data_IF_916643797634
#
_entry.id   IF_916643797634
#
_cell.length_a   1.000
_cell.length_b   1.000
_cell.length_c   1.000
_cell.angle_alpha   90.00
_cell.angle_beta   90.00
_cell.angle_gamma   90.00
#
_symmetry.space_group_name_H-M   'P 1'
#
loop_
_entity.id
_entity.type
_entity.pdbx_description
1 polymer ?
#
# COMPACT_ATOMS: atom_id res chain seq x y z
N UNK A 1 58.20 -37.12 -45.83
CA UNK A 1 58.32 -36.07 -44.40
C UNK A 1 56.75 -35.50 -44.19
N UNK A 2 56.81 -35.43 -42.85
CA UNK A 2 55.93 -35.28 -41.74
C UNK A 2 54.90 -33.97 -42.47
N UNK A 3 53.55 -33.91 -42.14
CA UNK A 3 53.20 -33.14 -41.13
C UNK A 3 51.22 -33.80 -40.56
N UNK A 4 51.33 -33.53 -39.64
CA UNK A 4 50.06 -33.97 -38.65
C UNK A 4 48.66 -33.11 -38.60
N UNK A 5 47.43 -33.60 -39.03
CA UNK A 5 46.58 -32.84 -38.64
C UNK A 5 46.15 -32.78 -37.52
N UNK A 6 45.60 -31.76 -37.27
CA UNK A 6 45.17 -31.18 -35.77
C UNK A 6 44.14 -31.39 -35.44
N UNK A 7 43.54 -31.59 -34.04
CA UNK A 7 42.55 -31.81 -33.63
C UNK A 7 41.22 -30.42 -33.49
N UNK A 8 39.73 -31.18 -34.09
CA UNK A 8 39.23 -30.07 -33.14
C UNK A 8 38.58 -29.80 -32.20
N UNK A 9 38.74 -28.01 -31.73
CA UNK A 9 38.29 -27.74 -30.81
C UNK A 9 37.39 -27.72 -30.05
N UNK A 10 37.35 -28.40 -28.98
CA UNK A 10 36.24 -28.17 -28.69
C UNK A 10 35.70 -26.86 -28.18
N UNK A 11 34.37 -26.91 -28.74
CA UNK A 11 33.79 -25.35 -27.64
C UNK A 11 33.04 -25.91 -26.61
N UNK A 12 33.33 -25.15 -25.24
CA UNK A 12 32.92 -25.48 -24.04
C UNK A 12 31.74 -23.98 -23.92
N UNK A 13 31.06 -24.36 -23.92
CA UNK A 13 29.31 -22.97 -23.92
C UNK A 13 28.83 -23.39 -22.88
N UNK A 14 29.33 -21.96 -22.02
CA UNK A 14 28.09 -21.61 -20.81
C UNK A 14 27.43 -22.14 -19.54
N UNK A 15 27.71 -21.49 -18.87
CA UNK A 15 27.16 -21.51 -17.36
C UNK A 15 27.49 -20.23 -16.32
N UNK A 16 27.04 -19.33 -16.96
CA UNK A 16 26.56 -18.05 -16.22
C UNK A 16 25.65 -18.38 -15.10
N UNK A 17 25.83 -18.29 -14.03
CA UNK A 17 24.58 -18.71 -12.87
C UNK A 17 24.18 -17.38 -12.68
N UNK A 18 23.40 -16.65 -12.88
CA UNK A 18 22.75 -15.40 -12.07
C UNK A 18 22.05 -15.57 -11.26
N UNK A 19 22.40 -15.09 -9.92
CA UNK A 19 22.04 -15.12 -8.66
C UNK A 19 20.79 -13.79 -8.64
N UNK A 20 20.07 -14.67 -9.08
CA UNK A 20 18.91 -13.68 -8.48
C UNK A 20 18.21 -13.51 -7.34
N UNK A 21 19.07 -12.21 -6.73
CA UNK A 21 19.18 -11.63 -5.07
C UNK A 21 17.74 -11.17 -5.62
N UNK A 22 16.63 -12.04 -4.53
CA UNK A 22 15.49 -11.34 -4.28
C UNK A 22 15.09 -10.25 -3.19
N UNK A 23 15.69 -8.96 -3.81
CA UNK A 23 15.49 -8.00 -2.85
C UNK A 23 14.15 -7.78 -2.16
N UNK A 24 14.06 -8.64 -0.91
CA UNK A 24 12.51 -8.68 -0.08
C UNK A 24 12.58 -7.21 0.48
N UNK A 25 12.23 -6.52 0.10
CA UNK A 25 11.61 -5.43 0.24
C UNK A 25 10.63 -5.21 1.56
N UNK A 26 10.93 -5.68 2.61
CA UNK A 26 10.09 -5.34 3.94
C UNK A 26 10.11 -4.22 4.07
N UNK A 27 9.25 -3.54 3.82
CA UNK A 27 8.79 -2.41 4.26
C UNK A 27 8.95 -2.11 6.14
N UNK A 28 9.47 -1.48 6.85
CA UNK A 28 10.04 -1.61 8.10
C UNK A 28 8.66 -0.92 8.50
N UNK A 29 7.87 -1.82 9.07
CA UNK A 29 6.55 -1.29 9.71
C UNK A 29 6.84 -0.73 10.61
N UNK A 30 6.81 1.37 10.79
CA UNK A 30 7.27 2.29 11.60
C UNK A 30 5.86 1.77 13.10
N UNK A 31 6.83 1.61 14.42
CA UNK A 31 6.02 1.18 15.58
C UNK A 31 5.46 2.72 15.99
N UNK A 32 4.28 2.58 15.54
CA UNK A 32 3.37 3.68 16.07
C UNK A 32 3.04 3.83 17.49
N UNK A 33 3.12 4.63 18.23
CA UNK A 33 2.95 5.00 19.62
C UNK A 33 1.61 4.49 20.01
N UNK A 34 0.41 5.03 19.35
CA UNK A 34 -1.26 4.72 19.11
C UNK A 34 -1.63 4.12 17.89
N UNK A 35 -2.27 2.93 18.27
CA UNK A 35 -2.48 2.22 16.81
C UNK A 35 -3.90 1.49 17.03
N UNK A 36 -4.85 1.86 16.29
CA UNK A 36 -6.13 1.02 16.31
C UNK A 36 -6.10 0.26 15.11
N UNK A 37 -6.73 -1.15 15.43
CA UNK A 37 -7.13 -2.59 14.14
C UNK A 37 -8.54 -3.13 13.85
N UNK A 38 -8.69 -3.17 13.24
CA UNK A 38 -10.08 -3.92 12.89
C UNK A 38 -9.99 -5.04 11.72
N UNK A 39 -10.76 -5.50 11.58
CA UNK A 39 -11.56 -6.33 10.51
C UNK A 39 -12.73 -6.06 9.60
N UNK A 40 -12.91 -6.09 8.57
CA UNK A 40 -14.06 -5.83 7.82
C UNK A 40 -14.25 -6.50 6.83
N UNK A 41 -15.57 -6.81 6.70
CA UNK A 41 -16.03 -7.84 4.89
C UNK A 41 -16.08 -6.67 3.38
N UNK A 42 -15.14 -7.10 2.55
CA UNK A 42 -14.76 -6.49 1.35
C UNK A 42 -15.11 -7.11 -0.14
N UNK A 43 -16.54 -6.70 -0.50
CA UNK A 43 -17.27 -8.17 -1.91
C UNK A 43 -15.95 -8.17 -2.71
N UNK A 44 -15.15 -7.07 -3.00
CA UNK A 44 -14.39 -7.70 -4.25
C UNK A 44 -13.37 -8.51 -3.54
N UNK A 45 -12.61 -8.82 -2.25
CA UNK A 45 -11.21 -9.58 -1.93
C UNK A 45 -11.94 -10.21 -0.81
N UNK A 46 -13.04 -10.02 -0.20
CA UNK A 46 -13.82 -10.71 1.31
C UNK A 46 -13.10 -10.17 2.19
N UNK A 47 -12.69 -10.71 3.21
CA UNK A 47 -12.08 -10.20 4.92
C UNK A 47 -10.90 -9.29 4.16
N UNK A 48 -10.63 -7.98 4.99
CA UNK A 48 -9.61 -7.07 5.33
C UNK A 48 -9.55 -6.46 6.31
N UNK A 49 -8.00 -6.73 7.21
CA UNK A 49 -7.78 -6.53 8.23
C UNK A 49 -6.91 -5.39 8.06
N UNK A 50 -7.36 -4.31 8.97
CA UNK A 50 -7.00 -2.88 8.79
C UNK A 50 -5.98 -2.28 9.79
N UNK A 51 -4.56 -1.43 10.16
CA UNK A 51 -4.33 -1.36 10.94
C UNK A 51 -4.50 0.86 10.63
N UNK A 52 -4.48 1.12 11.55
CA UNK A 52 -4.53 2.64 11.45
C UNK A 52 -3.39 3.19 12.85
N UNK A 53 -1.95 3.78 12.52
CA UNK A 53 -1.33 3.95 13.11
C UNK A 53 -1.23 5.90 13.48
N UNK A 54 -0.74 6.36 14.90
CA UNK A 54 -0.58 7.60 14.58
C UNK A 54 -0.06 8.22 15.47
N UNK A 55 0.94 9.19 15.44
CA UNK A 55 1.55 10.20 16.70
C UNK A 55 1.11 11.69 16.51
N UNK A 56 1.46 11.97 17.86
CA UNK A 56 1.45 13.46 17.78
C UNK A 56 2.50 14.39 16.93
N UNK A 57 2.09 14.70 16.01
CA UNK A 57 2.89 16.09 15.35
C UNK A 57 2.84 18.03 16.11
N UNK A 58 2.22 17.77 17.60
CA UNK A 58 1.93 19.04 18.00
C UNK A 58 1.04 19.49 17.49
N UNK A 59 0.32 20.46 18.62
CA UNK A 59 -0.83 21.48 18.36
C UNK A 59 -1.97 20.79 17.96
N UNK A 60 -2.36 19.40 18.44
CA UNK A 60 -3.37 18.88 18.16
C UNK A 60 -3.60 18.21 17.12
N UNK A 61 -2.23 18.57 16.30
CA UNK A 61 -2.24 17.12 14.53
C UNK A 61 -1.42 15.92 15.68
N UNK A 62 -1.56 14.91 14.07
CA UNK A 62 -1.29 13.76 13.68
C UNK A 62 -1.01 13.62 12.79
N UNK A 63 0.53 12.50 12.91
CA UNK A 63 0.81 12.06 11.82
C UNK A 63 0.10 10.54 11.91
N UNK A 64 -0.67 10.02 10.67
CA UNK A 64 -1.04 9.13 10.54
C UNK A 64 -0.97 8.14 9.51
N UNK A 65 -0.74 7.06 9.40
CA UNK A 65 -0.50 5.67 8.67
C UNK A 65 -2.05 4.69 8.55
N UNK A 66 -2.18 4.77 7.30
CA UNK A 66 -3.33 3.45 7.20
C UNK A 66 -3.39 2.31 5.89
N UNK A 67 -3.06 1.54 6.97
CA UNK A 67 -2.09 0.16 5.87
C UNK A 67 -3.75 -0.94 6.26
N UNK A 68 -3.98 -2.03 5.18
CA UNK A 68 -4.98 -2.87 4.69
C UNK A 68 -4.15 -4.35 4.69
N UNK A 69 -4.58 -5.07 5.04
CA UNK A 69 -3.82 -6.30 4.53
C UNK A 69 -5.38 -7.65 4.24
N UNK A 70 -4.67 -8.27 3.28
CA UNK A 70 -5.85 -9.27 2.61
C UNK A 70 -5.60 -10.33 2.23
N UNK A 71 -6.22 -11.03 1.48
CA UNK A 71 -5.95 -12.75 1.05
C UNK A 71 -6.45 -12.28 -0.18
N UNK A 72 -5.13 -12.42 -1.40
CA UNK A 72 -5.52 -12.73 -2.75
C UNK A 72 -4.15 -13.47 -3.68
N UNK A 73 -4.71 -14.57 -3.94
CA UNK A 73 -3.28 -16.01 -4.31
C UNK A 73 -2.41 -15.97 -3.03
N UNK A 74 -2.47 -15.04 -2.06
CA UNK A 74 -1.57 -14.83 -0.78
C UNK A 74 -1.83 -13.62 0.12
N UNK A 75 -0.64 -13.78 1.01
CA UNK A 75 -1.54 -12.79 2.06
C UNK A 75 -0.48 -11.27 1.09
N UNK A 76 -1.35 -9.91 1.30
CA UNK A 76 -1.49 -8.64 0.76
C UNK A 76 -1.02 -7.83 1.70
N UNK A 77 -0.59 -6.88 1.91
CA UNK A 77 -0.66 -5.31 2.46
C UNK A 77 -0.08 -4.31 1.83
N UNK A 78 -0.66 -3.47 2.07
CA UNK A 78 -0.59 -2.04 1.55
C UNK A 78 -1.42 -0.89 1.83
N UNK A 79 -0.21 0.27 2.02
CA UNK A 79 -0.77 1.63 2.64
C UNK A 79 -1.28 2.28 1.95
N UNK A 80 -2.87 2.40 2.55
CA UNK A 80 -3.71 3.34 1.63
C UNK A 80 -3.68 5.04 1.79
N UNK A 81 -3.26 5.45 3.17
CA UNK A 81 -3.11 6.65 3.45
C UNK A 81 -1.97 6.81 4.72
N UNK A 82 -1.33 8.15 4.19
CA UNK A 82 -0.66 8.81 5.21
C UNK A 82 -0.78 10.53 4.89
N UNK A 83 -0.48 10.94 6.50
CA UNK A 83 -1.28 11.95 6.87
C UNK A 83 -0.86 12.64 7.61
N UNK A 84 -1.22 14.47 7.67
CA UNK A 84 -1.74 15.03 9.18
C UNK A 84 -3.28 14.67 9.42
N UNK A 85 -3.70 15.20 10.76
CA UNK A 85 -5.25 15.05 10.66
C UNK A 85 -4.86 15.55 12.20
N UNK A 86 -5.99 15.85 12.88
CA UNK A 86 -6.81 16.84 13.74
C UNK A 86 -7.23 16.16 15.03
N UNK A 87 -8.11 14.94 14.71
CA UNK A 87 -8.99 14.18 15.74
C UNK A 87 -8.67 13.06 15.45
N UNK A 88 -7.38 12.46 15.62
CA UNK A 88 -7.68 10.54 15.22
C UNK A 88 -8.70 9.56 16.69
N UNK A 89 -8.46 8.97 16.25
CA UNK A 89 -8.22 7.81 14.91
C UNK A 89 -9.00 8.08 13.68
N UNK A 90 -8.38 8.33 12.87
CA UNK A 90 -9.09 7.76 11.38
C UNK A 90 -10.08 6.85 11.41
N UNK A 91 -10.92 6.73 10.13
CA UNK A 91 -11.87 5.61 10.43
C UNK A 91 -12.13 5.18 8.58
N UNK A 92 -11.85 3.17 8.83
CA UNK A 92 -12.00 2.74 7.54
C UNK A 92 -13.66 2.45 7.86
N UNK A 93 -14.03 2.55 6.43
CA UNK A 93 -15.85 2.29 6.23
C UNK A 93 -15.95 1.69 4.47
N UNK A 94 -16.89 1.01 4.25
CA UNK A 94 -17.06 0.03 2.87
C UNK A 94 -18.59 1.57 2.04
N UNK A 95 -18.33 1.87 1.11
CA UNK A 95 -19.64 2.57 0.56
C UNK A 95 -19.77 1.81 -0.87
N UNK A 96 -20.77 0.74 -1.19
CA UNK A 96 -20.70 -0.04 -2.14
C UNK A 96 -19.21 -0.89 -2.17
N UNK A 97 -18.21 -0.44 -3.51
CA UNK A 97 -17.57 -1.68 -4.06
C UNK A 97 -16.63 -0.33 -3.23
N UNK A 98 -16.16 0.44 -2.58
CA UNK A 98 -15.37 1.39 -2.17
C UNK A 98 -15.07 0.92 -1.01
N UNK A 99 -13.86 1.03 -0.89
CA UNK A 99 -13.01 1.24 0.25
C UNK A 99 -12.67 2.23 0.58
N UNK A 100 -13.04 3.07 1.68
CA UNK A 100 -13.18 4.59 2.34
C UNK A 100 -12.43 5.03 3.47
N UNK A 101 -11.58 5.18 3.48
CA UNK A 101 -10.86 6.04 4.93
C UNK A 101 -11.14 7.43 5.03
N UNK A 102 -11.68 7.89 6.31
CA UNK A 102 -11.95 9.04 6.67
C UNK A 102 -11.67 9.42 7.85
N UNK A 103 -10.79 10.66 7.88
CA UNK A 103 -10.16 11.41 8.22
C UNK A 103 -10.83 13.21 9.38
N UNK A 104 -10.34 13.79 9.83
CA UNK A 104 -11.22 14.97 10.44
C UNK A 104 -9.75 15.92 10.67
N UNK A 105 -10.21 16.67 9.78
CA UNK A 105 -9.28 18.34 9.75
C UNK A 105 -9.86 19.45 10.54
N UNK A 106 -9.09 19.92 11.45
CA UNK A 106 -10.04 21.49 12.14
C UNK A 106 -9.48 22.73 11.57
N UNK A 107 -9.89 23.60 10.44
CA UNK A 107 -8.48 24.45 10.40
C UNK A 107 -8.41 25.68 11.26
N UNK A 108 -7.37 26.26 11.34
CA UNK A 108 -7.18 27.34 12.79
C UNK A 108 -8.31 28.05 13.16
N UNK A 109 -8.70 28.00 14.47
CA UNK A 109 -9.67 28.58 15.43
C UNK A 109 -11.36 28.19 15.11
N UNK A 110 -11.07 26.97 14.50
CA UNK A 110 -12.54 26.48 13.99
C UNK A 110 -12.50 25.20 15.40
N UNK A 111 -14.03 25.03 15.94
CA UNK A 111 -14.37 24.42 16.98
C UNK A 111 -15.05 23.30 16.11
N UNK A 112 -15.17 23.29 15.52
CA UNK A 112 -15.57 22.10 14.15
C UNK A 112 -14.80 21.38 12.99
N UNK A 113 -14.64 20.18 13.14
CA UNK A 113 -13.91 19.81 12.49
C UNK A 113 -14.15 19.38 11.01
N UNK A 114 -13.84 19.56 9.87
CA UNK A 114 -14.20 19.17 8.73
C UNK A 114 -13.87 17.70 8.05
N UNK A 115 -14.55 16.49 7.65
CA UNK A 115 -14.20 15.33 7.12
C UNK A 115 -13.46 15.49 5.84
N UNK A 116 -12.29 14.78 5.62
CA UNK A 116 -11.48 14.25 4.53
C UNK A 116 -12.08 12.68 4.41
N UNK A 117 -12.57 12.49 3.04
CA UNK A 117 -12.93 11.14 2.16
C UNK A 117 -11.88 10.89 1.49
N UNK A 118 -11.72 10.08 1.30
CA UNK A 118 -10.12 9.32 -0.04
C UNK A 118 -10.81 7.82 0.18
N UNK A 119 -11.47 7.37 -1.12
CA UNK A 119 -12.12 6.38 -1.13
C UNK A 119 -10.91 5.38 -2.09
N UNK A 120 -11.67 4.00 -2.28
CA UNK A 120 -10.04 3.28 -3.38
C UNK A 120 -10.76 1.87 -3.87
N UNK A 121 -10.87 1.86 -5.46
CA UNK A 121 -11.50 0.59 -6.09
C UNK A 121 -10.14 -0.58 -5.68
N UNK A 122 -10.73 -1.80 -5.64
CA UNK A 122 -10.16 -2.83 -5.86
C UNK A 122 -9.56 -3.10 -7.28
N UNK A 123 -8.50 -3.34 -7.72
CA UNK A 123 -8.07 -3.56 -9.16
C UNK A 123 -7.81 -4.83 -9.10
N UNK A 124 -8.28 -6.02 -9.93
CA UNK A 124 -7.95 -7.44 -9.04
C UNK A 124 -6.62 -7.32 -10.86
N UNK A 125 -6.80 -7.00 -11.76
CA UNK A 125 -5.49 -7.05 -12.13
C UNK A 125 -4.50 -7.07 -11.94
N UNK A 126 -4.05 -5.42 -11.01
CA UNK A 126 -2.95 -5.22 -10.70
C UNK A 126 -2.84 -6.12 -8.77
N UNK A 127 -3.91 -6.33 -8.47
CA UNK A 127 -3.52 -6.81 -7.07
C UNK A 127 -4.10 -6.08 -5.89
N UNK A 128 -4.43 -4.30 -6.36
CA UNK A 128 -3.83 -3.76 -5.59
C UNK A 128 -5.02 -2.60 -4.91
N UNK A 129 -4.97 -1.88 -4.05
CA UNK A 129 -6.07 -0.53 -4.49
C UNK A 129 -5.76 0.34 -4.54
N UNK A 130 -6.66 1.24 -5.40
CA UNK A 130 -6.28 2.50 -6.48
C UNK A 130 -7.58 3.69 -5.91
N UNK A 131 -7.11 4.57 -5.48
CA UNK A 131 -7.55 5.73 -5.01
C UNK A 131 -8.44 6.23 -6.18
N UNK A 132 -9.81 6.70 -6.10
CA UNK A 132 -10.52 6.84 -6.82
C UNK A 132 -10.53 8.64 -6.73
N UNK A 133 -10.29 9.30 -8.17
CA UNK A 133 -10.75 10.77 -7.68
C UNK A 133 -11.48 11.22 -6.62
N UNK A 134 -11.69 12.43 -6.50
CA UNK A 134 -13.05 13.04 -5.68
C UNK A 134 -13.37 13.75 -6.83
N UNK A 135 -14.88 13.20 -6.42
CA UNK A 135 -15.90 13.64 -6.90
C UNK A 135 -16.18 15.08 -7.21
N UNK A 136 -15.59 15.48 -8.81
CA UNK A 136 -15.56 16.69 -9.17
C UNK A 136 -13.73 16.97 -9.65
N UNK A 137 -13.17 16.01 -9.76
CA UNK A 137 -11.81 16.10 -10.56
C UNK A 137 -11.92 15.20 -11.95
N UNK A 138 -12.47 15.74 -13.39
CA UNK A 138 -12.65 15.53 -14.32
C UNK A 138 -11.03 14.91 -14.93
N UNK A 139 -10.31 14.16 -14.67
CA UNK A 139 -8.81 13.85 -15.34
C UNK A 139 -9.23 14.02 -16.66
N UNK A 140 -8.68 15.24 -17.82
CA UNK A 140 -9.17 14.79 -19.20
C UNK A 140 -7.79 13.65 -19.73
N UNK A 141 -8.19 13.01 -20.83
CA UNK A 141 -7.43 12.25 -21.29
C UNK A 141 -6.97 12.42 -21.84
#
# INVERSE_FOLDING_TARGET
MKLRRTPPVAAVLVGVLALSATMSFAQESRTWPDTSTGTMEFAPVGTIDYSIGYASAGYDHFETEISVSWRDDGERTQLLFSGIQDKPPAKMTVKGNLLCVVAQYCARYQEVCSALATCYTYDAGQKQFVEEPAEGETVPR
#
